data_IF_420163685053
#
_entry.id   IF_420163685053
#
_cell.length_a   1.000
_cell.length_b   1.000
_cell.length_c   1.000
_cell.angle_alpha   90.00
_cell.angle_beta   90.00
_cell.angle_gamma   90.00
#
_symmetry.space_group_name_H-M   'P 1'
#
loop_
_entity.id
_entity.type
_entity.pdbx_description
1 polymer ?
#
# COMPACT_ATOMS: atom_id res chain seq x y z
N UNK A 1 83.85 -3.50 -46.26
CA UNK A 1 83.35 -3.47 -45.03
C UNK A 1 81.77 -3.25 -44.92
N UNK A 2 81.40 -4.23 -45.46
CA UNK A 2 79.86 -3.93 -45.78
C UNK A 2 79.17 -5.05 -45.23
N UNK A 3 79.79 -5.72 -45.06
CA UNK A 3 78.68 -7.53 -44.45
C UNK A 3 78.80 -7.41 -42.86
N UNK A 4 78.93 -6.56 -42.37
CA UNK A 4 78.88 -7.04 -40.62
C UNK A 4 78.29 -6.31 -40.11
N UNK A 5 77.77 -4.70 -40.95
CA UNK A 5 77.13 -3.96 -40.42
C UNK A 5 75.70 -4.02 -40.36
N UNK A 6 75.13 -5.30 -41.39
CA UNK A 6 74.00 -5.58 -41.54
C UNK A 6 73.13 -6.85 -40.29
N UNK A 7 74.22 -7.18 -40.12
CA UNK A 7 73.72 -8.61 -39.19
C UNK A 7 73.54 -8.51 -38.10
N UNK A 8 73.94 -7.07 -37.24
CA UNK A 8 74.02 -6.61 -36.09
C UNK A 8 72.69 -5.82 -36.22
N UNK A 9 71.95 -5.20 -37.79
CA UNK A 9 70.21 -4.63 -37.32
C UNK A 9 69.14 -5.42 -37.15
N UNK A 10 69.70 -6.51 -37.99
CA UNK A 10 68.44 -7.49 -37.50
C UNK A 10 68.10 -8.38 -36.05
N UNK A 11 69.06 -8.37 -35.68
CA UNK A 11 68.83 -8.51 -34.15
C UNK A 11 68.47 -7.82 -32.99
N UNK A 12 68.49 -6.78 -33.33
CA UNK A 12 67.99 -5.75 -31.90
C UNK A 12 66.52 -5.40 -32.25
N UNK A 13 65.78 -6.06 -33.22
CA UNK A 13 64.25 -5.94 -33.30
C UNK A 13 63.56 -6.82 -32.98
N UNK A 14 63.98 -7.78 -32.38
CA UNK A 14 63.12 -9.22 -31.69
C UNK A 14 63.17 -9.60 -30.00
N UNK A 15 63.90 -8.24 -29.37
CA UNK A 15 63.85 -7.67 -28.29
C UNK A 15 62.55 -6.92 -27.65
N UNK A 16 61.60 -6.37 -28.60
CA UNK A 16 60.36 -5.18 -28.27
C UNK A 16 59.11 -6.51 -27.76
N UNK A 17 59.02 -7.63 -28.18
CA UNK A 17 57.59 -8.24 -28.42
C UNK A 17 57.31 -8.70 -27.16
N UNK A 18 58.47 -9.25 -25.87
CA UNK A 18 58.50 -9.91 -24.71
C UNK A 18 57.83 -9.02 -23.71
N UNK A 19 57.46 -7.45 -23.95
CA UNK A 19 57.22 -6.85 -22.99
C UNK A 19 55.08 -7.22 -22.59
N UNK A 20 54.57 -7.84 -23.89
CA UNK A 20 53.29 -7.59 -23.93
C UNK A 20 52.69 -8.86 -22.80
N UNK A 21 53.74 -9.62 -22.81
CA UNK A 21 53.23 -11.30 -22.15
C UNK A 21 52.98 -10.76 -20.12
N UNK A 22 53.82 -9.67 -20.04
CA UNK A 22 54.26 -9.27 -18.88
C UNK A 22 52.84 -8.55 -18.52
N UNK A 23 51.97 -8.04 -18.71
CA UNK A 23 50.66 -7.38 -18.66
C UNK A 23 49.66 -8.06 -18.45
N UNK A 24 49.72 -9.20 -19.45
CA UNK A 24 48.26 -10.33 -18.97
C UNK A 24 48.44 -11.48 -17.95
N UNK A 25 50.03 -11.44 -17.54
CA UNK A 25 49.88 -12.11 -16.05
C UNK A 25 49.37 -11.45 -14.97
N UNK A 26 49.97 -10.27 -14.93
CA UNK A 26 49.10 -9.47 -13.09
C UNK A 26 48.14 -9.09 -13.48
N UNK A 27 47.11 -9.15 -14.74
CA UNK A 27 46.13 -8.89 -14.47
C UNK A 27 45.05 -10.14 -14.32
N UNK A 28 45.95 -11.17 -13.96
CA UNK A 28 44.94 -12.75 -13.41
C UNK A 28 45.61 -13.15 -12.48
N UNK A 29 46.49 -12.06 -11.48
CA UNK A 29 46.82 -12.75 -10.11
C UNK A 29 45.65 -12.61 -8.79
N UNK A 30 46.05 -13.11 -8.02
CA UNK A 30 45.16 -13.25 -6.77
C UNK A 30 44.64 -11.60 -6.28
N UNK A 31 45.76 -10.87 -5.90
CA UNK A 31 46.01 -10.01 -5.50
C UNK A 31 45.07 -8.60 -6.32
N UNK A 32 44.98 -8.62 -7.60
CA UNK A 32 44.53 -7.76 -8.52
C UNK A 32 43.39 -8.07 -8.47
N UNK A 33 42.33 -9.26 -8.22
CA UNK A 33 41.50 -9.78 -8.24
C UNK A 33 40.83 -9.32 -6.73
N UNK A 34 41.12 -9.29 -5.69
CA UNK A 34 40.95 -8.44 -4.47
C UNK A 34 40.43 -7.53 -4.02
N UNK A 35 41.51 -6.50 -5.18
CA UNK A 35 41.46 -5.09 -5.09
C UNK A 35 40.40 -4.84 -6.10
N UNK A 36 39.75 -5.26 -6.77
CA UNK A 36 38.66 -5.66 -7.80
C UNK A 36 37.50 -5.79 -6.94
N UNK A 37 37.74 -6.76 -6.06
CA UNK A 37 36.86 -7.14 -5.33
C UNK A 37 36.76 -5.77 -3.71
N UNK A 38 37.72 -5.57 -3.14
CA UNK A 38 37.77 -4.26 -2.52
C UNK A 38 37.12 -3.07 -2.96
N UNK A 39 37.46 -2.55 -3.69
CA UNK A 39 36.65 -1.50 -4.92
C UNK A 39 35.74 -1.87 -5.37
N UNK A 40 34.77 -2.64 -5.35
CA UNK A 40 33.17 -2.85 -5.59
C UNK A 40 32.99 -3.12 -7.50
N UNK A 41 34.26 -3.14 -7.70
CA UNK A 41 34.39 -3.56 -9.20
C UNK A 41 33.81 -4.91 -9.90
N UNK A 42 32.85 -5.47 -9.57
CA UNK A 42 32.52 -6.88 -9.23
C UNK A 42 32.57 -7.48 -10.58
N UNK A 43 31.58 -6.81 -11.81
CA UNK A 43 31.71 -7.21 -12.86
C UNK A 43 33.03 -7.48 -13.60
N UNK A 44 34.16 -6.42 -13.70
CA UNK A 44 35.61 -6.73 -13.95
C UNK A 44 36.55 -7.96 -13.34
N UNK A 45 35.96 -8.21 -11.95
CA UNK A 45 36.55 -9.38 -11.17
C UNK A 45 36.14 -10.30 -11.63
N UNK A 46 34.73 -10.64 -12.20
CA UNK A 46 33.71 -11.69 -12.74
C UNK A 46 34.55 -12.10 -14.05
N UNK A 47 34.49 -10.97 -14.92
CA UNK A 47 34.87 -11.55 -15.97
C UNK A 47 36.54 -11.97 -16.35
N UNK A 48 36.83 -11.57 -15.78
CA UNK A 48 38.63 -12.15 -15.18
C UNK A 48 38.01 -13.57 -14.90
N UNK A 49 37.44 -13.78 -13.67
CA UNK A 49 37.31 -15.16 -12.77
C UNK A 49 36.91 -15.94 -13.95
N UNK A 50 36.01 -15.34 -15.08
CA UNK A 50 35.48 -16.71 -15.74
C UNK A 50 36.12 -17.28 -17.15
N UNK A 51 37.24 -16.49 -17.34
CA UNK A 51 38.56 -16.74 -18.39
C UNK A 51 39.31 -17.86 -17.92
N UNK A 52 39.54 -18.03 -16.91
CA UNK A 52 40.58 -18.32 -15.88
C UNK A 52 40.96 -20.78 -16.57
N UNK A 53 41.96 -20.15 -16.93
CA UNK A 53 42.09 -21.64 -17.28
C UNK A 53 42.77 -22.88 -16.05
N UNK A 54 42.20 -24.07 -16.23
CA UNK A 54 42.40 -24.79 -15.28
C UNK A 54 43.98 -25.21 -15.21
N UNK A 55 44.52 -24.66 -15.72
CA UNK A 55 46.62 -25.19 -15.94
C UNK A 55 47.12 -23.63 -15.11
N UNK A 56 46.22 -22.94 -14.88
CA UNK A 56 46.77 -21.23 -14.44
C UNK A 56 47.17 -22.01 -12.70
N UNK A 57 48.67 -21.63 -12.42
CA UNK A 57 49.25 -22.04 -11.07
C UNK A 57 48.39 -21.62 -9.77
N UNK A 58 47.83 -20.44 -10.16
CA UNK A 58 47.09 -20.04 -8.68
C UNK A 58 45.75 -20.38 -9.04
N UNK A 59 45.49 -21.32 -9.77
CA UNK A 59 44.39 -21.37 -10.60
C UNK A 59 43.47 -21.98 -8.71
N UNK A 60 43.60 -23.11 -7.97
CA UNK A 60 42.96 -23.25 -6.97
C UNK A 60 42.35 -21.76 -6.07
N UNK A 61 43.75 -20.85 -6.08
CA UNK A 61 43.52 -19.50 -5.14
C UNK A 61 42.29 -18.53 -5.91
N UNK A 62 42.05 -18.64 -7.34
CA UNK A 62 41.14 -17.85 -8.24
C UNK A 62 40.09 -18.18 -8.23
N UNK A 63 39.58 -19.91 -7.99
CA UNK A 63 38.68 -20.44 -7.82
C UNK A 63 37.54 -20.21 -6.69
N UNK A 64 38.58 -20.22 -5.36
CA UNK A 64 38.06 -19.40 -4.05
C UNK A 64 37.55 -18.47 -3.67
N UNK A 65 38.22 -17.36 -4.86
CA UNK A 65 38.04 -16.06 -5.12
C UNK A 65 36.57 -15.92 -5.79
N UNK A 66 36.44 -16.94 -7.17
CA UNK A 66 35.16 -16.98 -7.69
C UNK A 66 34.32 -17.18 -6.65
N UNK A 67 34.17 -18.26 -5.99
CA UNK A 67 33.15 -18.35 -4.57
C UNK A 67 32.71 -17.36 -3.66
N UNK A 68 33.94 -16.71 -3.53
CA UNK A 68 33.78 -15.60 -2.55
C UNK A 68 33.20 -14.17 -3.33
N UNK A 69 33.16 -14.09 -4.62
CA UNK A 69 32.96 -12.99 -5.34
C UNK A 69 31.50 -13.12 -5.57
N UNK A 70 30.86 -14.46 -6.24
CA UNK A 70 29.12 -15.05 -5.99
C UNK A 70 28.89 -14.75 -4.65
N UNK A 71 29.44 -14.81 -3.68
CA UNK A 71 28.40 -14.84 -2.18
C UNK A 71 28.38 -13.10 -2.20
N UNK A 72 29.35 -12.52 -2.51
CA UNK A 72 29.31 -11.09 -2.28
C UNK A 72 28.46 -9.80 -3.39
N UNK A 73 28.25 -10.72 -5.02
CA UNK A 73 27.63 -10.12 -5.77
C UNK A 73 25.90 -10.75 -5.03
N UNK A 74 25.76 -11.92 -4.61
CA UNK A 74 24.29 -12.08 -4.18
C UNK A 74 24.13 -11.18 -3.14
N UNK A 75 25.06 -11.22 -1.96
CA UNK A 75 24.77 -9.69 -0.76
C UNK A 75 24.06 -8.43 -1.30
N UNK A 76 24.94 -8.46 -2.57
CA UNK A 76 24.50 -7.04 -2.82
C UNK A 76 23.46 -6.59 -3.88
N UNK A 77 23.02 -7.95 -4.53
CA UNK A 77 21.83 -8.19 -4.92
C UNK A 77 20.23 -7.89 -3.88
N UNK A 78 20.47 -8.72 -2.94
CA UNK A 78 19.62 -8.39 -1.82
C UNK A 78 19.49 -7.40 -1.48
N UNK A 79 20.66 -6.76 -0.73
CA UNK A 79 20.47 -6.03 -0.01
C UNK A 79 19.49 -4.41 -0.87
N UNK A 80 20.49 -4.85 -2.49
CA UNK A 80 19.70 -3.57 -3.31
C UNK A 80 18.74 -3.64 -3.69
N UNK A 81 17.62 -5.10 -3.47
CA UNK A 81 16.48 -5.27 -3.79
C UNK A 81 15.62 -4.59 -2.33
N UNK A 82 16.21 -4.92 -1.65
CA UNK A 82 15.73 -4.50 -0.21
C UNK A 82 15.66 -3.29 -0.17
N UNK A 83 16.63 -2.60 -0.28
CA UNK A 83 16.19 -0.97 0.28
C UNK A 83 15.36 -0.45 -0.96
N UNK A 84 15.76 -0.93 -2.06
CA UNK A 84 14.53 -0.46 -2.82
C UNK A 84 13.05 -0.51 -2.62
N UNK A 85 13.04 -1.66 -2.37
CA UNK A 85 11.38 -2.12 -1.82
C UNK A 85 11.13 -1.20 -0.48
N UNK A 86 11.95 -0.93 0.10
CA UNK A 86 11.51 -0.30 1.32
C UNK A 86 11.44 1.51 1.10
N UNK A 87 12.31 2.05 0.36
CA UNK A 87 12.50 3.00 -0.75
C UNK A 87 10.76 3.44 -1.21
N UNK A 88 10.65 2.37 -1.61
CA UNK A 88 9.04 2.17 -2.93
C UNK A 88 8.07 2.54 -1.68
N UNK A 89 7.84 1.83 -0.68
CA UNK A 89 7.08 1.96 0.39
C UNK A 89 6.98 2.99 1.10
N UNK A 90 8.33 4.06 1.57
CA UNK A 90 8.24 4.82 2.14
C UNK A 90 7.86 6.14 0.85
N UNK A 91 7.46 6.14 -0.61
CA UNK A 91 7.31 7.10 -1.52
C UNK A 91 8.41 7.31 -1.88
N UNK A 92 9.85 7.02 -1.67
CA UNK A 92 11.10 7.67 -1.92
C UNK A 92 11.56 6.79 -3.01
N UNK A 93 10.68 7.33 -4.43
CA UNK A 93 11.19 6.99 -5.85
C UNK A 93 12.35 7.02 -6.20
N UNK A 94 12.77 8.60 -6.10
CA UNK A 94 14.11 8.90 -6.75
C UNK A 94 15.27 8.11 -5.98
N UNK A 95 15.28 7.70 -4.85
CA UNK A 95 16.13 7.21 -4.02
C UNK A 95 16.48 5.89 -4.22
N UNK A 96 15.15 5.32 -4.57
CA UNK A 96 15.20 3.97 -5.09
C UNK A 96 15.67 3.54 -6.41
N UNK A 97 15.44 4.52 -7.09
CA UNK A 97 15.93 4.66 -8.56
C UNK A 97 17.53 5.12 -8.53
N UNK A 98 18.22 5.50 -7.87
CA UNK A 98 19.43 5.99 -7.43
C UNK A 98 19.86 4.90 -6.99
N UNK A 99 19.67 3.90 -5.83
CA UNK A 99 19.82 2.73 -5.35
C UNK A 99 20.64 1.45 -5.93
N UNK A 100 19.51 1.85 -7.31
CA UNK A 100 19.56 0.44 -8.34
C UNK A 100 20.04 1.02 -9.51
N UNK A 101 20.33 2.01 -9.67
CA UNK A 101 21.14 2.66 -10.51
C UNK A 101 23.14 2.27 -10.01
N UNK A 102 23.24 2.63 -8.72
CA UNK A 102 24.39 2.57 -8.26
C UNK A 102 24.69 1.15 -8.08
N UNK A 103 23.91 0.17 -7.75
CA UNK A 103 24.23 -1.30 -7.85
C UNK A 103 24.71 -1.90 -9.38
N UNK A 104 23.35 -1.31 -10.44
CA UNK A 104 24.14 -1.32 -12.02
C UNK A 104 25.50 -1.42 -12.70
N UNK A 105 26.01 0.06 -11.67
CA UNK A 105 27.20 0.35 -12.24
C UNK A 105 28.47 -0.47 -11.53
N UNK A 106 27.89 -1.43 -10.53
CA UNK A 106 29.03 -2.12 -10.24
C UNK A 106 28.84 -3.66 -10.93
N UNK A 107 27.37 -3.92 -11.58
CA UNK A 107 27.33 -4.94 -12.05
C UNK A 107 26.66 -4.69 -12.97
N UNK A 108 27.14 -4.00 -14.27
CA UNK A 108 25.90 -3.85 -15.62
C UNK A 108 25.16 -4.41 -16.21
N UNK A 109 25.55 -5.95 -16.21
CA UNK A 109 25.07 -7.15 -16.94
C UNK A 109 24.31 -7.84 -16.28
N UNK A 110 24.14 -8.11 -14.77
CA UNK A 110 23.39 -8.61 -13.82
C UNK A 110 21.67 -8.62 -14.39
N UNK A 111 21.52 -9.95 -14.75
CA UNK A 111 19.82 -10.31 -14.60
C UNK A 111 19.02 -10.14 -13.80
N UNK A 112 19.14 -10.21 -12.69
CA UNK A 112 18.75 -10.12 -11.20
C UNK A 112 18.54 -8.49 -11.03
N UNK A 113 19.43 -7.67 -11.12
CA UNK A 113 18.86 -6.14 -11.42
C UNK A 113 18.29 -5.81 -12.52
N UNK A 114 18.53 -5.87 -13.56
CA UNK A 114 17.50 -5.95 -14.49
C UNK A 114 16.27 -6.01 -15.21
N UNK A 115 16.36 -7.45 -14.18
CA UNK A 115 14.56 -7.79 -13.35
C UNK A 115 13.74 -6.49 -12.55
N UNK A 116 14.86 -6.72 -11.81
CA UNK A 116 14.65 -5.48 -10.36
C UNK A 116 14.38 -4.29 -11.15
N UNK A 117 15.03 -3.86 -12.37
CA UNK A 117 15.11 -2.35 -13.01
C UNK A 117 13.64 -2.21 -14.10
N UNK A 118 13.10 -3.23 -14.76
CA UNK A 118 11.64 -3.54 -15.03
C UNK A 118 10.81 -3.70 -14.05
N UNK A 119 11.10 -3.84 -12.76
CA UNK A 119 9.54 -4.32 -11.84
C UNK A 119 9.45 -2.65 -11.60
N UNK A 120 10.68 -2.54 -11.06
CA UNK A 120 10.50 -0.96 -10.27
C UNK A 120 10.03 0.18 -11.43
N UNK A 121 10.17 0.43 -12.68
CA UNK A 121 9.94 1.25 -13.55
C UNK A 121 8.25 0.64 -13.80
N UNK A 122 8.06 -0.80 -14.07
CA UNK A 122 6.43 -1.07 -14.13
C UNK A 122 5.75 -0.18 -12.46
N UNK A 123 6.40 -0.45 -11.31
CA UNK A 123 5.87 -0.26 -10.33
C UNK A 123 5.52 1.37 -10.60
N UNK A 124 6.81 2.15 -10.80
CA UNK A 124 6.75 3.84 -11.10
C UNK A 124 5.52 4.36 -11.60
N UNK A 125 4.86 3.49 -12.91
CA UNK A 125 4.34 4.32 -13.94
C UNK A 125 2.97 3.33 -13.33
N UNK A 126 2.61 2.68 -12.24
CA UNK A 126 1.81 2.21 -12.39
C UNK A 126 1.25 3.20 -10.89
N UNK A 127 2.42 3.55 -10.25
CA UNK A 127 1.98 4.85 -9.35
C UNK A 127 1.67 5.98 -9.71
N UNK A 128 2.22 6.58 -10.52
CA UNK A 128 1.92 7.68 -11.26
C UNK A 128 0.74 7.34 -11.83
N UNK A 129 0.61 6.67 -12.64
CA UNK A 129 -1.15 6.49 -12.85
C UNK A 129 -2.06 6.74 -11.80
N UNK A 130 -1.99 5.76 -10.14
CA UNK A 130 -2.94 5.78 -9.62
C UNK A 130 -3.04 7.44 -9.26
N UNK A 131 -1.42 8.20 -9.06
CA UNK A 131 -1.60 9.26 -8.80
C UNK A 131 -2.49 10.51 -9.66
N UNK A 132 -2.16 10.36 -11.00
CA UNK A 132 -2.75 10.71 -12.03
C UNK A 132 -4.33 10.64 -12.05
N UNK A 133 -4.85 9.57 -11.45
CA UNK A 133 -6.55 9.36 -11.62
C UNK A 133 -7.04 9.91 -10.20
N UNK A 134 -5.97 10.00 -9.36
CA UNK A 134 -6.73 10.87 -7.84
C UNK A 134 -6.65 12.61 -8.15
N UNK A 135 -5.51 12.92 -9.18
CA UNK A 135 -6.14 14.37 -9.46
C UNK A 135 -6.93 14.48 -10.65
N UNK A 136 -7.49 13.69 -11.59
CA UNK A 136 -8.76 13.39 -12.32
C UNK A 136 -9.84 13.82 -11.76
N UNK A 137 -9.57 13.01 -10.80
CA UNK A 137 -11.43 12.63 -9.88
C UNK A 137 -11.53 14.48 -9.32
N UNK A 138 -10.37 14.93 -8.35
CA UNK A 138 -10.36 16.16 -7.44
C UNK A 138 -10.85 17.20 -8.62
N UNK A 139 -10.14 17.01 -10.16
CA UNK A 139 -10.25 18.14 -11.02
C UNK A 139 -11.65 17.72 -11.84
N UNK A 140 -12.70 16.75 -11.70
CA UNK A 140 -13.76 16.45 -12.07
C UNK A 140 -14.83 17.14 -10.98
N UNK A 141 -14.25 16.89 -9.53
CA UNK A 141 -15.24 17.64 -8.85
C UNK A 141 -15.41 19.15 -8.60
N UNK A 142 -14.47 19.75 -8.86
CA UNK A 142 -13.75 21.26 -9.27
C UNK A 142 -14.96 21.24 -10.07
N UNK A 143 -14.49 20.78 -11.47
CA UNK A 143 -15.35 21.31 -12.38
C UNK A 143 -16.75 20.87 -12.76
N UNK A 144 -16.96 20.30 -11.84
CA UNK A 144 -18.36 19.69 -11.84
C UNK A 144 -19.09 20.97 -10.68
N UNK A 145 -18.74 21.71 -9.94
CA UNK A 145 -19.11 22.25 -8.77
C UNK A 145 -18.97 23.96 -9.67
N UNK A 146 -17.37 24.17 -10.49
CA UNK A 146 -17.22 25.57 -10.79
C UNK A 146 -18.07 26.50 -12.17
N UNK A 147 -18.10 24.67 -12.41
CA UNK A 147 -19.28 25.34 -14.23
C UNK A 147 -20.73 26.66 -14.08
N UNK A 148 -21.52 26.29 -13.21
CA UNK A 148 -22.12 27.09 -12.82
C UNK A 148 -21.95 28.27 -12.04
N UNK A 149 -20.98 28.67 -11.47
CA UNK A 149 -20.30 30.24 -10.62
C UNK A 149 -19.71 30.70 -12.16
N UNK A 150 -18.59 30.07 -13.08
CA UNK A 150 -18.43 30.68 -14.03
C UNK A 150 -19.41 31.10 -14.97
N UNK A 151 -20.34 30.14 -14.88
CA UNK A 151 -21.16 30.82 -16.68
C UNK A 151 -21.92 32.06 -15.79
N UNK A 152 -22.57 31.91 -14.38
CA UNK A 152 -22.84 33.22 -14.12
C UNK A 152 -22.26 33.96 -14.14
N UNK A 153 -20.97 33.92 -14.28
CA UNK A 153 -19.87 35.35 -13.95
C UNK A 153 -19.88 35.96 -15.54
N UNK A 154 -19.85 35.35 -16.40
CA UNK A 154 -19.64 35.45 -17.82
C UNK A 154 -20.99 36.24 -18.39
N UNK A 155 -22.30 35.45 -17.71
CA UNK A 155 -23.28 36.08 -18.22
C UNK A 155 -23.65 37.83 -17.61
N UNK A 156 -23.20 37.66 -16.33
CA UNK A 156 -22.92 39.31 -15.70
C UNK A 156 -21.94 40.20 -16.65
N UNK A 157 -20.55 39.64 -17.29
CA UNK A 157 -20.15 40.36 -17.66
C UNK A 157 -19.60 39.79 -19.22
N UNK A 158 -21.02 40.06 -19.87
CA UNK A 158 -20.44 39.54 -21.53
C UNK A 158 -19.16 39.88 -22.13
N UNK A 159 -19.37 41.50 -22.03
CA UNK A 159 -18.53 42.44 -22.62
C UNK A 159 -16.78 41.90 -22.50
N UNK A 160 -16.58 41.22 -21.07
CA UNK A 160 -15.41 41.31 -20.33
C UNK A 160 -14.18 39.91 -21.12
N UNK A 161 -13.22 40.74 -21.87
CA UNK A 161 -12.10 39.86 -22.95
C UNK A 161 -11.62 38.04 -21.72
N UNK A 162 -11.29 38.47 -20.64
CA UNK A 162 -10.72 38.00 -19.59
C UNK A 162 -11.57 36.64 -19.14
N UNK A 163 -12.70 36.85 -18.96
CA UNK A 163 -13.90 36.22 -18.78
C UNK A 163 -14.26 35.19 -19.31
N UNK A 164 -14.64 35.63 -20.77
CA UNK A 164 -14.55 34.71 -22.19
C UNK A 164 -13.41 33.99 -22.29
N UNK A 165 -12.37 34.63 -21.77
CA UNK A 165 -10.80 33.60 -22.25
C UNK A 165 -10.84 32.37 -21.12
N UNK A 166 -10.74 32.73 -19.81
CA UNK A 166 -11.39 32.30 -18.60
C UNK A 166 -12.14 30.73 -18.58
N UNK A 167 -13.31 31.26 -19.60
CA UNK A 167 -14.60 30.06 -19.89
C UNK A 167 -14.20 28.94 -20.99
N UNK A 168 -13.02 29.44 -21.46
CA UNK A 168 -12.74 28.56 -22.99
C UNK A 168 -11.64 27.91 -22.69
N UNK A 169 -10.49 28.24 -21.49
CA UNK A 169 -9.79 27.50 -20.44
C UNK A 169 -10.39 26.78 -19.92
N UNK A 170 -11.84 26.79 -19.13
CA UNK A 170 -11.98 25.97 -18.35
C UNK A 170 -12.89 24.69 -19.28
N UNK A 171 -13.05 25.23 -20.36
CA UNK A 171 -14.05 24.37 -21.78
C UNK A 171 -12.99 23.33 -22.01
N UNK A 172 -11.31 23.78 -22.09
CA UNK A 172 -10.55 22.79 -22.61
C UNK A 172 -10.34 22.17 -21.20
N UNK A 173 -9.69 22.40 -20.46
CA UNK A 173 -9.71 21.36 -19.23
C UNK A 173 -10.46 20.24 -18.42
N UNK A 174 -12.28 20.80 -19.00
CA UNK A 174 -13.20 20.33 -18.81
C UNK A 174 -13.23 18.87 -19.59
N UNK A 175 -13.21 18.89 -21.24
CA UNK A 175 -13.29 18.27 -22.48
C UNK A 175 -11.50 17.35 -21.63
N UNK A 176 -10.45 17.52 -21.39
CA UNK A 176 -8.93 16.96 -21.11
C UNK A 176 -9.71 15.94 -19.78
N UNK A 177 -10.20 16.65 -18.79
CA UNK A 177 -10.38 16.01 -17.64
C UNK A 177 -11.64 14.50 -17.81
N UNK A 178 -12.71 14.72 -19.07
CA UNK A 178 -13.67 14.08 -19.40
C UNK A 178 -12.82 12.53 -20.22
N UNK A 179 -12.07 13.14 -20.91
CA UNK A 179 -11.36 12.26 -21.28
C UNK A 179 -10.69 11.07 -20.38
N UNK A 180 -9.36 11.79 -19.58
CA UNK A 180 -8.76 11.42 -18.84
C UNK A 180 -9.84 10.60 -17.55
N UNK A 181 -11.08 10.92 -17.16
CA UNK A 181 -11.88 10.64 -16.70
C UNK A 181 -13.05 8.93 -17.04
N UNK A 182 -12.82 8.93 -18.46
CA UNK A 182 -13.33 7.96 -19.17
C UNK A 182 -12.60 7.16 -19.29
N UNK A 183 -11.31 6.98 -19.44
CA UNK A 183 -9.77 6.12 -19.34
C UNK A 183 -9.88 5.85 -17.90
N UNK A 184 -9.54 6.25 -16.82
CA UNK A 184 -10.05 5.62 -15.70
C UNK A 184 -11.37 4.72 -15.40
N UNK A 185 -12.46 5.09 -15.85
CA UNK A 185 -13.71 4.02 -15.39
C UNK A 185 -13.53 2.89 -16.48
N UNK A 186 -12.85 2.97 -17.79
CA UNK A 186 -12.07 1.89 -18.69
C UNK A 186 -11.01 0.90 -17.88
N UNK A 187 -10.10 1.88 -17.30
CA UNK A 187 -8.97 0.85 -16.46
C UNK A 187 -9.01 0.84 -15.57
N UNK A 188 -10.33 0.92 -14.43
CA UNK A 188 -10.65 0.41 -13.31
C UNK A 188 -11.33 -0.74 -13.50
N UNK A 189 -12.69 -0.43 -14.90
CA UNK A 189 -13.29 -1.80 -14.59
C UNK A 189 -12.52 -2.81 -15.60
N UNK A 190 -11.43 -2.89 -15.89
CA UNK A 190 -10.89 -4.00 -16.68
C UNK A 190 -9.63 -4.60 -15.44
N UNK A 191 -9.73 -3.62 -14.24
CA UNK A 191 -8.87 -4.10 -13.01
C UNK A 191 -9.50 -4.59 -12.33
N UNK A 192 -10.70 -4.40 -12.45
CA UNK A 192 -11.99 -5.01 -11.02
C UNK A 192 -11.94 -4.22 -10.52
N UNK A 193 -11.34 -2.99 -10.59
CA UNK A 193 -11.40 -1.73 -9.42
C UNK A 193 -12.93 -1.16 -9.39
N UNK A 194 -13.77 -1.95 -8.91
CA UNK A 194 -15.07 -1.43 -9.40
C UNK A 194 -15.63 -0.02 -8.44
N UNK A 195 -15.03 -0.01 -7.55
CA UNK A 195 -15.38 1.20 -6.81
C UNK A 195 -14.82 2.65 -7.44
N UNK A 196 -13.21 2.84 -7.57
CA UNK A 196 -12.91 4.05 -8.65
C UNK A 196 -13.63 3.91 -10.21
N UNK A 197 -13.47 2.76 -10.59
CA UNK A 197 -14.61 3.10 -11.98
C UNK A 197 -16.28 3.55 -11.72
N UNK A 198 -16.80 3.30 -10.88
CA UNK A 198 -17.70 3.73 -10.04
C UNK A 198 -17.79 5.59 -9.58
N UNK A 199 -16.95 5.44 -9.07
CA UNK A 199 -16.67 7.24 -9.11
C UNK A 199 -16.26 7.90 -10.41
N UNK A 200 -15.31 7.62 -11.17
CA UNK A 200 -14.85 7.96 -12.40
C UNK A 200 -15.93 8.04 -13.30
N UNK A 201 -17.24 6.96 -13.02
CA UNK A 201 -18.57 6.88 -14.39
C UNK A 201 -18.97 8.25 -13.60
N UNK A 202 -19.25 7.78 -12.35
CA UNK A 202 -20.25 9.11 -11.83
C UNK A 202 -19.91 10.50 -11.88
N UNK A 203 -19.00 10.89 -12.06
CA UNK A 203 -18.16 12.35 -12.10
C UNK A 203 -18.32 12.55 -13.79
N UNK A 204 -17.75 11.67 -14.81
CA UNK A 204 -18.46 11.78 -16.22
C UNK A 204 -20.07 12.33 -16.20
N UNK A 205 -20.79 11.04 -15.60
CA UNK A 205 -22.29 11.77 -16.18
C UNK A 205 -22.83 12.99 -15.15
N UNK A 206 -22.23 13.33 -14.64
CA UNK A 206 -22.37 14.47 -13.66
C UNK A 206 -22.02 15.96 -14.34
N UNK A 207 -20.46 15.72 -15.73
CA UNK A 207 -19.93 16.81 -16.09
C UNK A 207 -20.50 17.03 -17.64
N UNK A 208 -20.60 15.34 -18.33
CA UNK A 208 -20.51 15.21 -19.90
C UNK A 208 -22.26 15.54 -20.05
N UNK A 209 -23.03 16.92 -19.85
CA UNK A 209 -24.22 17.20 -20.37
C UNK A 209 -24.71 17.08 -21.21
N UNK A 210 -23.78 16.55 -22.67
CA UNK A 210 -24.13 16.22 -23.88
C UNK A 210 -23.75 14.86 -24.20
N UNK A 211 -23.45 14.19 -23.30
CA UNK A 211 -23.50 12.81 -22.96
C UNK A 211 -22.40 11.44 -24.09
N UNK A 212 -21.46 12.41 -24.68
CA UNK A 212 -20.38 12.39 -25.49
C UNK A 212 -19.95 10.84 -25.01
N UNK A 213 -19.08 11.14 -24.19
CA UNK A 213 -18.38 9.92 -23.01
C UNK A 213 -19.15 9.42 -21.92
N UNK A 214 -20.36 9.36 -22.40
CA UNK A 214 -21.22 8.87 -21.45
C UNK A 214 -21.95 7.70 -22.11
N UNK A 215 -21.95 7.47 -23.64
CA UNK A 215 -22.24 6.78 -24.50
C UNK A 215 -20.94 5.60 -24.50
N UNK A 216 -20.15 6.00 -24.88
CA UNK A 216 -18.96 5.30 -24.97
C UNK A 216 -18.28 4.68 -23.94
N UNK A 217 -18.99 4.76 -22.84
CA UNK A 217 -18.76 4.10 -21.62
C UNK A 217 -19.82 2.97 -21.46
N UNK A 218 -20.96 2.95 -22.35
CA UNK A 218 -21.68 1.57 -22.09
C UNK A 218 -21.66 0.21 -21.79
N UNK A 219 -20.31 0.12 -22.15
CA UNK A 219 -19.98 -1.50 -21.73
C UNK A 219 -19.90 -1.34 -20.21
N UNK A 220 -18.90 -0.58 -19.79
CA UNK A 220 -18.10 -0.13 -18.36
C UNK A 220 -19.42 -0.30 -17.36
N UNK A 221 -20.42 0.69 -17.73
CA UNK A 221 -21.62 0.79 -17.20
C UNK A 221 -22.64 -0.75 -17.01
N UNK A 222 -22.58 -1.53 -17.93
CA UNK A 222 -23.24 -2.83 -18.08
C UNK A 222 -22.32 -3.56 -17.09
N UNK A 223 -21.25 -3.89 -16.99
CA UNK A 223 -19.88 -4.68 -15.86
C UNK A 223 -19.97 -4.12 -14.61
N UNK A 224 -20.13 -2.76 -14.12
CA UNK A 224 -20.69 -2.62 -12.76
C UNK A 224 -21.92 -2.58 -12.53
N UNK A 225 -23.01 -2.82 -13.36
CA UNK A 225 -23.98 -3.05 -12.77
C UNK A 225 -24.25 -4.66 -12.23
N UNK A 226 -23.55 -5.35 -13.42
CA UNK A 226 -23.70 -6.99 -13.48
C UNK A 226 -23.25 -7.11 -11.73
N UNK A 227 -22.04 -6.35 -11.46
CA UNK A 227 -21.25 -6.51 -10.90
C UNK A 227 -21.85 -6.09 -9.29
N UNK A 228 -22.71 -5.04 -9.33
CA UNK A 228 -23.47 -4.41 -8.41
C UNK A 228 -24.32 -5.35 -8.19
N UNK A 229 -25.21 -5.91 -8.93
CA UNK A 229 -26.20 -6.80 -8.76
C UNK A 229 -25.56 -7.81 -7.95
N UNK A 230 -24.76 -8.34 -8.06
CA UNK A 230 -24.18 -9.99 -7.63
C UNK A 230 -23.96 -9.22 -5.83
N UNK A 231 -23.25 -8.63 -6.06
CA UNK A 231 -22.61 -8.11 -4.94
C UNK A 231 -23.84 -7.50 -4.14
N UNK A 232 -25.03 -7.25 -4.41
CA UNK A 232 -25.92 -6.52 -3.93
C UNK A 232 -26.61 -7.81 -2.90
N UNK A 233 -27.19 -8.80 -3.92
CA UNK A 233 -27.88 -10.24 -3.73
C UNK A 233 -26.94 -10.85 -2.90
N UNK A 234 -26.08 -10.96 -2.72
CA UNK A 234 -24.41 -11.30 -1.59
C UNK A 234 -25.16 -10.36 -0.29
N UNK A 235 -25.20 -9.12 -0.34
CA UNK A 235 -25.38 -8.43 1.14
C UNK A 235 -26.50 -8.84 1.12
N UNK A 236 -27.59 -8.91 0.51
CA UNK A 236 -29.09 -9.10 1.07
C UNK A 236 -28.84 -10.51 2.13
N UNK A 237 -28.81 -11.34 1.28
CA UNK A 237 -28.46 -12.60 1.66
C UNK A 237 -27.97 -13.04 3.55
N UNK A 238 -27.08 -12.03 3.58
CA UNK A 238 -25.93 -11.86 4.64
C UNK A 238 -26.84 -11.64 5.58
N UNK A 239 -27.40 -10.03 5.47
CA UNK A 239 -28.24 -9.32 5.93
C UNK A 239 -29.61 -10.03 6.97
N UNK A 240 -30.11 -10.88 6.32
CA UNK A 240 -31.35 -11.49 6.24
C UNK A 240 -30.67 -12.83 7.45
N UNK A 241 -29.92 -13.65 7.00
CA UNK A 241 -28.96 -14.27 7.87
C UNK A 241 -29.10 -13.47 9.18
N UNK A 242 -28.00 -12.04 9.57
CA UNK A 242 -27.86 -11.99 10.30
C UNK A 242 -28.96 -10.94 11.64
N UNK A 243 -30.04 -10.54 10.42
CA UNK A 243 -31.65 -10.85 11.15
C UNK A 243 -32.20 -11.85 11.87
N UNK A 244 -31.93 -13.31 11.29
CA UNK A 244 -32.46 -13.98 11.64
C UNK A 244 -31.84 -14.82 12.90
N UNK A 245 -30.20 -14.33 13.37
CA UNK A 245 -29.38 -14.67 14.43
C UNK A 245 -30.03 -13.90 14.92
N UNK A 246 -29.60 -12.67 14.96
CA UNK A 246 -30.00 -11.50 15.98
C UNK A 246 -31.53 -11.69 16.58
N UNK A 247 -32.32 -12.55 16.16
CA UNK A 247 -33.71 -12.76 16.40
C UNK A 247 -34.14 -13.91 17.08
N UNK A 248 -32.75 -14.64 17.44
CA UNK A 248 -32.81 -16.04 18.14
C UNK A 248 -32.01 -15.94 19.28
N UNK A 249 -31.53 -14.63 19.18
CA UNK A 249 -30.75 -13.63 20.32
C UNK A 249 -29.35 -13.15 20.17
N UNK A 250 -28.97 -12.01 21.30
CA UNK A 250 -28.09 -11.02 21.21
C UNK A 250 -26.72 -11.95 21.87
N UNK A 251 -25.86 -12.12 21.18
CA UNK A 251 -24.52 -12.66 21.22
C UNK A 251 -23.28 -11.89 21.36
N UNK A 252 -22.28 -11.61 21.27
CA UNK A 252 -21.49 -10.08 20.97
C UNK A 252 -20.86 -10.38 19.51
N UNK A 253 -20.58 -11.74 19.44
CA UNK A 253 -20.30 -12.21 17.79
C UNK A 253 -21.22 -11.67 17.02
N UNK A 254 -22.35 -11.73 16.95
CA UNK A 254 -23.92 -11.70 15.70
C UNK A 254 -23.78 -9.84 16.04
N UNK A 255 -23.90 -9.46 17.13
CA UNK A 255 -24.09 -8.08 17.35
C UNK A 255 -22.65 -7.19 16.69
N UNK A 256 -21.80 -7.37 16.66
CA UNK A 256 -20.41 -7.47 15.85
C UNK A 256 -20.73 -7.84 14.54
N UNK A 257 -20.35 -8.45 13.94
CA UNK A 257 -20.92 -9.00 12.55
C UNK A 257 -21.77 -8.32 12.05
N UNK A 258 -23.30 -7.92 12.83
CA UNK A 258 -24.24 -6.94 12.22
C UNK A 258 -23.71 -5.47 12.09
N UNK A 259 -22.54 -5.18 13.02
CA UNK A 259 -21.84 -3.84 13.33
C UNK A 259 -21.38 -3.71 11.69
N UNK A 260 -20.44 -4.65 11.41
CA UNK A 260 -19.36 -4.34 10.43
C UNK A 260 -20.06 -4.82 9.01
N UNK A 261 -21.03 -5.22 8.73
CA UNK A 261 -22.14 -5.56 8.12
C UNK A 261 -22.44 -4.08 7.49
N UNK A 262 -23.28 -3.26 8.25
CA UNK A 262 -23.88 -2.46 7.99
C UNK A 262 -23.05 -1.19 7.78
N UNK A 263 -21.79 -1.16 8.55
CA UNK A 263 -20.78 0.02 8.17
C UNK A 263 -20.24 -0.23 6.98
N UNK A 264 -20.21 -1.48 6.21
CA UNK A 264 -20.04 -2.06 4.73
C UNK A 264 -21.76 -1.38 4.20
N UNK A 265 -22.25 -1.63 4.68
CA UNK A 265 -23.35 -0.98 3.42
C UNK A 265 -23.52 0.18 3.13
N UNK A 266 -23.31 1.25 4.40
CA UNK A 266 -23.15 2.45 4.24
C UNK A 266 -22.30 2.59 3.35
N UNK A 267 -21.43 2.11 3.24
CA UNK A 267 -19.59 2.96 2.79
C UNK A 267 -20.58 3.07 1.11
N UNK A 268 -21.52 2.00 -0.10
CA UNK A 268 -21.45 1.80 -0.96
C UNK A 268 -23.07 3.05 -1.09
N UNK A 269 -23.06 3.52 -2.59
CA UNK A 269 -24.45 4.33 -2.52
C UNK A 269 -25.70 2.91 -2.66
N UNK A 270 -27.16 3.10 -1.98
CA UNK A 270 -27.47 1.85 -1.53
C UNK A 270 -28.95 2.05 -2.38
N UNK A 271 -29.45 1.29 -2.82
CA UNK A 271 -30.50 1.36 -3.79
C UNK A 271 -31.66 1.44 -2.24
N UNK A 272 -33.11 1.42 -3.05
CA UNK A 272 -34.22 1.67 -1.85
C UNK A 272 -34.44 0.14 -1.11
N UNK A 273 -34.33 -0.72 -1.73
CA UNK A 273 -34.37 -1.84 -0.80
C UNK A 273 -33.45 -2.26 0.12
N UNK A 274 -32.04 -1.94 -0.62
CA UNK A 274 -31.02 -2.19 0.31
C UNK A 274 -30.89 -0.91 1.77
N UNK A 275 -31.38 0.04 1.52
CA UNK A 275 -32.25 1.04 2.46
C UNK A 275 -33.05 -0.09 3.82
N UNK A 276 -33.84 -0.57 3.23
CA UNK A 276 -35.45 -0.66 3.81
C UNK A 276 -34.00 -2.29 4.55
N UNK A 277 -33.55 -3.05 4.05
CA UNK A 277 -32.63 -4.33 4.94
C UNK A 277 -31.73 -3.42 5.73
N UNK A 278 -30.67 -2.66 5.52
CA UNK A 278 -30.21 -1.80 6.26
C UNK A 278 -30.84 -1.30 7.69
N UNK A 279 -32.07 -0.84 7.59
CA UNK A 279 -33.39 -0.38 8.63
C UNK A 279 -33.74 -1.39 9.42
N UNK A 280 -34.02 -2.72 9.20
CA UNK A 280 -33.90 -3.62 10.00
C UNK A 280 -33.02 -4.27 10.02
N UNK A 281 -31.77 -4.56 10.09
CA UNK A 281 -30.41 -5.33 10.29
C UNK A 281 -30.24 -3.88 11.79
N UNK A 282 -30.37 -2.64 11.83
CA UNK A 282 -30.47 -1.99 12.20
C UNK A 282 -30.65 -1.70 13.53
N UNK A 283 -32.16 -2.25 13.22
CA UNK A 283 -32.97 -1.68 14.90
C UNK A 283 -32.92 -3.27 15.28
N UNK A 284 -32.73 -4.25 14.67
CA UNK A 284 -32.54 -5.34 15.28
C UNK A 284 -31.27 -5.16 15.81
N UNK A 285 -29.98 -4.99 15.57
CA UNK A 285 -28.58 -4.24 16.05
C UNK A 285 -28.87 -3.33 17.11
N UNK A 286 -29.89 -2.12 17.35
CA UNK A 286 -29.57 -1.20 18.32
C UNK A 286 -30.26 -2.20 19.23
N UNK A 287 -31.59 -3.04 18.84
CA UNK A 287 -32.34 -3.58 20.41
C UNK A 287 -31.37 -4.86 20.54
N UNK A 288 -30.11 -5.51 20.54
CA UNK A 288 -29.79 -6.32 20.66
C UNK A 288 -28.29 -5.10 21.83
N UNK A 289 -27.50 -4.18 21.32
CA UNK A 289 -26.89 -3.42 21.99
C UNK A 289 -28.02 -2.80 23.27
N UNK A 290 -29.32 -2.33 23.33
CA UNK A 290 -29.60 -1.69 24.17
C UNK A 290 -30.00 -3.42 25.44
N UNK A 291 -30.19 -4.38 25.19
CA UNK A 291 -30.65 -5.56 26.03
C UNK A 291 -29.33 -5.69 26.91
N UNK A 292 -27.91 -5.96 25.84
CA UNK A 292 -26.64 -6.21 26.31
C UNK A 292 -26.11 -5.24 27.96
N UNK A 293 -26.54 -3.53 27.14
CA UNK A 293 -26.70 -2.52 28.22
C UNK A 293 -27.40 -2.70 29.27
N UNK A 294 -28.26 -3.19 29.65
CA UNK A 294 -29.56 -4.03 30.14
C UNK A 294 -29.04 -4.71 30.91
N UNK A 295 -28.80 -5.95 30.46
CA UNK A 295 -28.16 -7.42 31.28
C UNK A 295 -26.57 -6.74 31.70
N UNK A 296 -25.60 -5.62 31.63
CA UNK A 296 -24.79 -4.72 32.46
C UNK A 296 -25.50 -4.24 33.60
N UNK A 297 -26.40 -3.58 32.92
CA UNK A 297 -26.69 -2.38 34.53
C UNK A 297 -26.94 -3.37 35.76
N UNK A 298 -28.10 -4.60 34.74
CA UNK A 298 -28.31 -5.89 36.07
C UNK A 298 -27.49 -6.26 36.90
N UNK A 299 -25.93 -6.75 36.53
CA UNK A 299 -25.22 -7.60 36.80
C UNK A 299 -24.62 -6.31 37.56
N UNK A 300 -24.12 -5.46 37.37
CA UNK A 300 -23.59 -4.09 38.30
C UNK A 300 -24.46 -3.81 39.34
N UNK A 301 -25.55 -3.83 39.25
CA UNK A 301 -26.73 -3.69 40.77
C UNK A 301 -26.45 -5.22 41.27
N UNK A 302 -26.34 -6.11 41.05
CA UNK A 302 -25.72 -7.36 41.76
C UNK A 302 -24.73 -7.19 42.33
N UNK A 303 -23.88 -6.30 42.45
CA UNK A 303 -22.27 -6.21 42.66
C UNK A 303 -21.75 -7.44 41.57
N UNK A 304 -21.89 -7.90 40.43
CA UNK A 304 -20.86 -8.47 39.65
C UNK A 304 -20.17 -7.53 38.69
N UNK A 305 -19.43 -6.79 39.23
CA UNK A 305 -18.98 -5.49 38.57
C UNK A 305 -17.57 -5.87 37.22
N UNK A 306 -17.46 -7.20 37.98
CA UNK A 306 -16.32 -7.49 36.64
C UNK A 306 -16.87 -7.83 35.38
N UNK A 307 -18.16 -8.83 35.43
CA UNK A 307 -19.38 -9.12 35.00
C UNK A 307 -19.81 -8.06 33.73
N UNK A 308 -20.56 -7.21 34.52
CA UNK A 308 -21.22 -5.83 33.87
C UNK A 308 -20.05 -5.60 32.90
N UNK A 309 -18.27 -5.26 33.53
CA UNK A 309 -17.66 -4.21 32.85
C UNK A 309 -17.39 -5.10 31.71
N UNK A 310 -17.20 -6.52 31.73
CA UNK A 310 -16.76 -7.28 30.54
C UNK A 310 -17.99 -6.79 29.07
N UNK A 311 -19.29 -7.04 29.74
CA UNK A 311 -20.46 -7.10 28.95
C UNK A 311 -20.55 -5.79 27.91
N UNK A 312 -19.94 -4.69 28.88
CA UNK A 312 -19.86 -2.73 28.31
C UNK A 312 -18.45 -3.08 27.54
N UNK A 313 -17.14 -3.06 27.92
CA UNK A 313 -16.24 -3.20 27.07
C UNK A 313 -16.43 -4.13 25.84
N UNK A 314 -17.15 -4.89 25.81
CA UNK A 314 -17.40 -6.11 24.47
C UNK A 314 -18.21 -5.01 23.24
N UNK A 315 -19.00 -4.12 23.99
CA UNK A 315 -20.00 -3.19 23.15
C UNK A 315 -19.31 -2.21 22.77
N UNK A 316 -18.58 -1.48 23.12
CA UNK A 316 -16.97 -0.41 22.77
C UNK A 316 -17.11 -0.75 21.51
N UNK A 317 -16.43 -1.90 21.55
CA UNK A 317 -16.23 -2.28 19.57
C UNK A 317 -17.28 -2.32 18.35
N UNK A 318 -18.70 -1.85 19.21
CA UNK A 318 -19.98 -1.90 18.37
C UNK A 318 -20.15 -0.60 18.12
N UNK A 319 -19.92 0.48 19.02
CA UNK A 319 -20.72 1.52 19.34
C UNK A 319 -19.36 2.32 19.76
N UNK A 320 -18.52 2.91 19.45
CA UNK A 320 -17.58 3.34 20.19
C UNK A 320 -17.60 4.88 20.50
N UNK A 321 -18.73 5.25 19.92
CA UNK A 321 -18.74 6.69 20.57
C UNK A 321 -19.99 6.85 20.83
N UNK A 322 -20.72 6.09 22.23
CA UNK A 322 -21.78 5.94 22.51
C UNK A 322 -21.14 6.78 24.09
N UNK A 323 -21.65 7.69 24.41
CA UNK A 323 -21.30 8.39 25.58
C UNK A 323 -21.48 7.54 27.24
N UNK A 324 -23.08 6.95 26.75
CA UNK A 324 -23.84 6.40 28.01
C UNK A 324 -22.58 5.13 28.55
N UNK A 325 -22.37 4.39 27.38
CA UNK A 325 -21.50 3.12 27.83
C UNK A 325 -19.89 3.98 28.35
N UNK A 326 -19.32 4.57 27.82
CA UNK A 326 -18.27 5.19 27.90
C UNK A 326 -18.67 5.46 29.67
N UNK A 327 -19.59 6.13 30.06
CA UNK A 327 -20.10 6.50 31.77
C UNK A 327 -19.94 5.15 32.16
N UNK A 328 -20.79 4.19 32.04
CA UNK A 328 -21.08 2.91 32.46
C UNK A 328 -19.65 2.58 32.80
N UNK A 329 -18.76 2.01 31.61
CA UNK A 329 -16.91 1.56 32.12
C UNK A 329 -16.50 2.45 33.02
N UNK A 330 -16.26 3.54 32.60
CA UNK A 330 -15.63 4.42 33.62
C UNK A 330 -16.29 4.48 35.08
N UNK A 331 -17.57 4.14 35.28
CA UNK A 331 -18.19 4.03 36.65
C UNK A 331 -17.60 2.68 37.75
N UNK A 332 -17.19 1.19 36.57
CA UNK A 332 -17.32 -0.02 36.99
C UNK A 332 -15.72 0.18 37.18
N UNK A 333 -14.84 0.41 36.32
CA UNK A 333 -13.50 0.77 36.58
C UNK A 333 -12.99 1.43 37.81
N UNK A 334 -13.91 2.55 38.21
CA UNK A 334 -13.47 3.19 39.36
C UNK A 334 -13.87 2.49 40.65
N UNK A 335 -15.00 1.70 40.75
CA UNK A 335 -15.66 0.77 41.55
C UNK A 335 -13.98 -0.63 41.62
N UNK A 336 -14.11 -1.07 40.78
CA UNK A 336 -13.27 -1.84 40.77
C UNK A 336 -11.78 -1.76 41.75
N UNK A 337 -11.13 -0.49 40.97
CA UNK A 337 -10.04 0.04 41.28
C UNK A 337 -10.27 0.64 42.99
N UNK A 338 -11.59 0.82 43.51
CA UNK A 338 -11.11 0.69 45.28
C UNK A 338 -11.74 -0.16 46.01
N UNK A 339 -12.58 -1.16 45.21
CA UNK A 339 -12.36 -2.94 45.38
C UNK A 339 -10.85 -3.10 45.78
N UNK A 340 -10.03 -3.04 45.09
CA UNK A 340 -8.94 -3.37 45.07
C UNK A 340 -7.77 -3.16 46.33
N UNK A 341 -7.88 -1.77 46.32
CA UNK A 341 -7.67 -0.77 47.47
C UNK A 341 -7.85 -0.92 48.04
N UNK A 342 -8.85 -1.36 48.88
CA UNK A 342 -9.43 -1.91 49.70
C UNK A 342 -8.91 -3.40 50.58
N UNK A 343 -9.37 -4.14 49.43
CA UNK A 343 -8.61 -5.53 49.95
C UNK A 343 -6.52 -5.28 50.08
N UNK A 344 -6.14 -3.70 50.07
CA UNK A 344 -4.91 -4.05 50.07
C UNK A 344 -4.32 -3.32 51.67
N UNK A 345 -5.32 -3.06 52.01
CA UNK A 345 -5.11 -1.99 52.99
C UNK A 345 -6.03 -2.87 54.47
N UNK A 346 -6.56 -4.01 54.38
CA UNK A 346 -6.70 -5.08 55.92
C UNK A 346 -5.43 -5.52 56.66
N UNK A 347 -5.16 -5.24 57.81
CA UNK A 347 -3.89 -5.06 58.61
C UNK A 347 -4.33 -6.64 59.16
N UNK A 348 -3.73 -7.67 60.02
CA UNK A 348 -4.00 -8.78 60.77
C UNK A 348 -5.50 -8.42 61.69
N UNK A 349 -5.80 -8.84 61.69
CA UNK A 349 -6.88 -8.15 62.50
C UNK A 349 -6.48 -9.27 64.42
N UNK A 350 -6.03 -8.57 65.24
CA UNK A 350 -5.32 -9.11 66.56
C UNK A 350 -6.52 -9.17 66.99
N UNK A 351 -6.50 -10.82 67.83
CA UNK A 351 -7.35 -11.05 69.09
C UNK A 351 -6.82 -10.34 70.25
N UNK A 352 -7.65 -9.06 70.73
CA UNK A 352 -8.26 -8.66 72.30
C UNK A 352 -8.61 -9.73 72.66
N UNK A 353 -7.74 -10.40 73.22
CA UNK A 353 -8.49 -11.54 74.58
C UNK A 353 -9.28 -10.75 75.83
N UNK A 354 -10.39 -11.21 76.32
CA UNK A 354 -10.85 -10.51 77.65
C UNK A 354 -10.22 -10.56 79.01
N UNK A 355 -9.41 -9.39 79.39
CA UNK A 355 -9.54 -9.78 80.68
C UNK A 355 -10.36 -9.85 81.97
N UNK A 356 -10.52 -11.04 82.31
CA UNK A 356 -10.90 -11.36 83.91
C UNK A 356 -10.15 -11.04 84.59
N UNK A 357 -10.81 -10.23 85.75
CA UNK A 357 -9.90 -10.46 86.94
C UNK A 357 -9.03 -11.75 87.69
#
# INVERSE_FOLDING_TARGET
MTGLKIFLMFMSLNLLGACSLLESFHSQSPQYIEILIKEKQYHKAQTILQQISHSHPDYPALMAQKKRLQSLIHKLEKNTLTEVLKLQHQNKWQQAWQTLQSARSSLPEDSVLDKATQDFLAARKKRINELNMKINIHKGIWLKDAEPLLNAIVQTQPNDYDRRQQQQEFNQEKKQTLENLARCAKQAMNEELYELGRRCLALVNKIDKQHKYSQSLQQEKMKLQRHDHVWYQRQLRISDELVKELKQGYSHDNLLRASRHLRKLFSHNQSAEEKQYSKILKQELDKGIAQSMDAGRKLYSEGKITEALSIWTSLQQITPNNEVLEAHISRAQRVLKKLKQLGKQQPPVTKTAPSTQ
#
